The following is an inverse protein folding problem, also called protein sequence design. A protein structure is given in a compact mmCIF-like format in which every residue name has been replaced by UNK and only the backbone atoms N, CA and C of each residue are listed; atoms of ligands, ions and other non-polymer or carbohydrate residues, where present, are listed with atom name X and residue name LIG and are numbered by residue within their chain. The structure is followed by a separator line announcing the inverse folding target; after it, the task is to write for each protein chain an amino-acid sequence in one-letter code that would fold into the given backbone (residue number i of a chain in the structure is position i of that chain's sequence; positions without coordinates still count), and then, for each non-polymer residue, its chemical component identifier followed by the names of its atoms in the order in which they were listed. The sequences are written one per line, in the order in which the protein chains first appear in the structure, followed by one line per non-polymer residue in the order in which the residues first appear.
data_IF_107947952147
#
_entry.id   IF_107947952147
#
_cell.length_a   1.000
_cell.length_b   1.000
_cell.length_c   1.000
_cell.angle_alpha   90.00
_cell.angle_beta   90.00
_cell.angle_gamma   90.00
#
_symmetry.space_group_name_H-M   'P 1'
#
loop_
_entity.id
_entity.type
_entity.pdbx_description
1 polymer ?
#
# COMPACT_ATOMS: atom_id res chain seq x y z
N UNK A 1 -12.42 -10.57 -9.65
CA UNK A 1 -10.98 -10.36 -10.12
C UNK A 1 -10.49 -10.49 -8.89
N UNK A 2 -9.43 -11.38 -9.21
CA UNK A 2 -8.41 -11.40 -7.76
C UNK A 2 -7.70 -10.29 -7.91
N UNK A 3 -7.45 -9.81 -6.99
CA UNK A 3 -6.76 -8.80 -5.65
C UNK A 3 -5.17 -8.83 -6.14
N UNK A 4 -4.74 -7.44 -6.81
CA UNK A 4 -3.02 -7.49 -6.33
C UNK A 4 -2.68 -7.60 -4.93
N UNK A 5 -2.06 -8.26 -4.27
CA UNK A 5 -1.59 -8.34 -3.00
C UNK A 5 0.24 -7.56 -3.10
N UNK A 6 -0.16 -6.37 -2.51
CA UNK A 6 1.04 -5.08 -2.17
C UNK A 6 1.93 -5.52 -0.76
N UNK A 7 3.28 -5.29 -0.58
CA UNK A 7 3.30 -4.37 0.38
C UNK A 7 4.12 -3.07 0.04
N UNK A 8 4.04 -2.31 1.61
CA UNK A 8 4.79 -1.34 1.36
C UNK A 8 5.94 -1.11 2.46
N UNK A 9 7.25 -0.71 2.20
CA UNK A 9 7.95 -0.29 2.58
C UNK A 9 8.59 1.02 2.88
N UNK A 10 8.69 1.81 4.18
CA UNK A 10 8.88 2.77 4.15
C UNK A 10 7.26 3.74 4.22
N UNK A 11 7.03 3.82 5.45
CA UNK A 11 5.67 5.14 5.06
C UNK A 11 5.84 6.05 5.59
N UNK A 12 7.04 6.98 5.60
CA UNK A 12 7.53 8.32 5.50
C UNK A 12 6.38 9.40 4.40
N UNK A 13 6.62 10.37 4.19
CA UNK A 13 5.65 11.13 3.57
C UNK A 13 5.51 11.08 2.44
N UNK A 14 6.47 10.41 1.91
CA UNK A 14 5.87 9.74 0.11
C UNK A 14 5.03 8.56 0.32
N UNK A 15 6.02 7.87 0.78
CA UNK A 15 5.56 6.36 1.17
C UNK A 15 3.82 6.58 1.36
N UNK A 16 3.64 6.61 2.51
CA UNK A 16 2.29 7.07 2.96
C UNK A 16 1.51 7.73 2.06
N UNK A 17 1.19 9.40 1.25
CA UNK A 17 0.87 9.50 0.74
C UNK A 17 0.28 9.29 -0.86
N UNK A 18 1.54 8.76 -1.45
CA UNK A 18 1.95 7.95 -2.61
C UNK A 18 1.60 6.94 -3.01
N UNK A 19 1.66 5.77 -1.93
CA UNK A 19 1.77 4.68 -1.93
C UNK A 19 0.89 3.77 -0.87
N UNK A 20 0.71 4.01 0.32
CA UNK A 20 -0.02 3.04 1.44
C UNK A 20 -1.60 3.70 1.22
N UNK A 21 -1.92 4.90 1.32
CA UNK A 21 -3.15 5.31 0.84
C UNK A 21 -3.94 5.63 0.10
N UNK A 22 -3.24 5.26 -0.78
CA UNK A 22 -4.04 5.41 -2.55
C UNK A 22 -4.03 4.15 -3.15
N UNK A 23 -3.33 3.07 -2.15
CA UNK A 23 -3.14 1.76 -2.70
C UNK A 23 -4.61 0.83 -2.00
N UNK A 24 -4.88 1.46 -0.63
CA UNK A 24 -5.92 1.10 0.35
C UNK A 24 -7.62 1.44 -0.41
N UNK A 25 -7.22 2.12 -1.45
CA UNK A 25 -8.56 2.91 -2.44
C UNK A 25 -9.12 1.99 -3.23
N UNK A 26 -8.11 1.72 -4.18
CA UNK A 26 -8.15 1.13 -5.09
C UNK A 26 -8.75 -0.44 -4.97
N UNK A 27 -9.77 -0.86 -5.77
CA UNK A 27 -10.70 -1.89 -5.83
C UNK A 27 -9.98 -3.21 -6.36
N UNK A 28 -8.95 -3.08 -6.84
CA UNK A 28 -8.45 -4.34 -7.24
C UNK A 28 -7.07 -4.75 -6.38
N UNK A 29 -6.68 -4.11 -5.71
CA UNK A 29 -5.17 -3.74 -4.69
C UNK A 29 -5.71 -4.52 -3.19
N UNK A 30 -4.77 -5.36 -2.79
CA UNK A 30 -4.72 -5.69 -1.29
C UNK A 30 -3.83 -5.11 -0.45
N UNK A 31 -3.67 -4.36 0.21
CA UNK A 31 -2.41 -4.18 0.86
C UNK A 31 -2.18 -5.14 2.40
N UNK A 32 -1.29 -5.84 2.41
CA UNK A 32 -1.35 -7.52 3.14
C UNK A 32 -0.23 -7.23 3.92
N UNK A 33 1.01 -5.99 4.11
CA UNK A 33 1.79 -6.32 4.71
C UNK A 33 2.21 -4.54 4.44
N UNK A 34 2.98 -3.82 5.90
CA UNK A 34 3.41 -2.57 6.00
C UNK A 34 5.12 -2.64 6.97
N UNK A 35 6.36 -2.19 6.24
CA UNK A 35 7.14 -2.02 7.20
C UNK A 35 7.73 -0.94 7.39
N UNK A 36 8.32 -0.34 8.41
CA UNK A 36 8.83 0.63 8.41
C UNK A 36 10.07 0.90 10.05
N UNK A 37 10.85 1.31 9.84
CA UNK A 37 11.61 1.45 11.38
C UNK A 37 11.36 1.91 12.26
#
# INVERSE_FOLDING_TARGET
MDKVRVGVIGVGGHGRGRHLIPYTKLPNVEVVAVADV
#
